data_IF_096258297748
#
_entry.id   IF_096258297748
#
_cell.length_a   1.000
_cell.length_b   1.000
_cell.length_c   1.000
_cell.angle_alpha   90.00
_cell.angle_beta   90.00
_cell.angle_gamma   90.00
#
_symmetry.space_group_name_H-M   'P 1'
#
loop_
_entity.id
_entity.type
_entity.pdbx_description
1 polymer ?
#
# COMPACT_ATOMS: atom_id res chain seq x y z
N UNK A 1 53.92 -23.10 7.79
CA UNK A 1 52.55 -22.89 7.37
C UNK A 1 52.26 -21.72 8.04
N UNK A 2 52.48 -20.64 6.59
CA UNK A 2 51.37 -19.44 6.78
C UNK A 2 50.65 -19.31 6.10
N UNK A 3 49.47 -18.56 6.42
CA UNK A 3 48.41 -18.52 6.38
C UNK A 3 47.62 -17.30 5.05
N UNK A 4 47.60 -17.83 3.99
CA UNK A 4 47.10 -16.98 3.23
C UNK A 4 45.62 -16.41 3.28
N UNK A 5 45.77 -15.13 4.48
CA UNK A 5 44.09 -14.69 4.44
C UNK A 5 43.36 -14.33 3.04
N UNK A 6 42.09 -15.09 2.82
CA UNK A 6 41.47 -14.86 1.85
C UNK A 6 40.96 -13.76 2.32
N UNK A 7 41.24 -12.52 1.09
CA UNK A 7 40.41 -11.43 0.89
C UNK A 7 39.33 -11.43 0.40
N UNK A 8 38.55 -11.37 1.33
CA UNK A 8 37.04 -11.40 1.37
C UNK A 8 36.52 -10.17 0.59
N UNK A 9 36.03 -10.49 -0.99
CA UNK A 9 35.63 -9.77 -1.92
C UNK A 9 34.74 -8.46 -1.29
N UNK A 10 34.42 -7.26 -0.70
CA UNK A 10 33.69 -6.03 -0.40
C UNK A 10 32.66 -6.07 -1.24
N UNK A 11 31.59 -6.90 -2.02
CA UNK A 11 30.89 -6.34 -3.09
C UNK A 11 29.62 -7.22 -2.92
N UNK A 12 28.76 -7.85 -2.20
CA UNK A 12 27.34 -8.56 -2.18
C UNK A 12 26.70 -7.25 -1.57
N UNK A 13 26.33 -6.06 -2.30
CA UNK A 13 25.56 -5.38 -1.98
C UNK A 13 24.33 -5.77 -2.69
N UNK A 14 23.12 -6.23 -2.78
CA UNK A 14 21.99 -6.88 -3.23
C UNK A 14 21.49 -5.40 -3.59
N UNK A 15 21.56 -5.60 -4.97
CA UNK A 15 21.01 -4.12 -6.01
C UNK A 15 20.18 -4.23 -6.14
N UNK A 16 19.07 -3.62 -5.64
CA UNK A 16 17.71 -3.99 -5.74
C UNK A 16 17.45 -3.32 -7.83
N UNK A 17 16.63 -4.27 -8.37
CA UNK A 17 16.14 -3.49 -9.58
C UNK A 17 15.55 -1.79 -9.45
N UNK A 18 16.26 -0.93 -10.23
CA UNK A 18 15.81 0.17 -10.07
C UNK A 18 14.16 0.47 -10.18
N UNK A 19 13.87 1.47 -9.49
CA UNK A 19 12.12 1.56 -9.04
C UNK A 19 12.08 2.03 -10.46
N UNK A 20 11.01 1.50 -10.92
CA UNK A 20 10.32 2.03 -12.04
C UNK A 20 9.35 3.18 -11.68
N UNK A 21 9.91 4.17 -11.59
CA UNK A 21 9.43 5.80 -11.45
C UNK A 21 7.47 5.70 -12.37
N UNK A 22 7.03 5.11 -11.96
CA UNK A 22 5.54 5.08 -12.53
C UNK A 22 5.49 6.92 -12.59
N UNK A 23 5.13 7.45 -13.34
CA UNK A 23 4.38 8.90 -13.67
C UNK A 23 3.67 9.30 -12.77
N UNK A 24 3.55 10.16 -11.22
CA UNK A 24 2.47 9.80 -10.81
C UNK A 24 1.47 10.86 -11.32
N UNK A 25 0.49 10.50 -12.53
CA UNK A 25 -0.59 11.99 -12.65
C UNK A 25 -1.64 11.85 -11.46
N UNK A 26 -1.67 13.68 -11.07
CA UNK A 26 -1.90 13.12 -9.72
C UNK A 26 -1.98 13.02 -8.46
N UNK A 27 -1.18 14.37 -7.55
CA UNK A 27 -1.08 13.95 -5.74
C UNK A 27 -2.06 13.96 -5.26
N UNK A 28 -3.54 14.13 -5.58
CA UNK A 28 -4.81 14.27 -4.93
C UNK A 28 -5.41 13.05 -5.22
N UNK A 29 -5.85 12.26 -3.97
CA UNK A 29 -6.68 11.22 -3.88
C UNK A 29 -8.08 11.77 -4.58
N UNK A 30 -8.50 11.64 -5.61
CA UNK A 30 -9.85 12.21 -6.01
C UNK A 30 -10.89 11.98 -5.42
N UNK A 31 -11.13 11.36 -4.66
CA UNK A 31 -11.90 11.14 -3.26
C UNK A 31 -11.51 10.54 -1.96
N UNK A 32 -12.21 11.19 -0.72
CA UNK A 32 -11.93 10.60 0.57
C UNK A 32 -11.50 9.77 1.08
N UNK A 33 -10.41 9.19 1.04
CA UNK A 33 -9.46 7.89 0.87
C UNK A 33 -8.57 8.18 2.37
N UNK A 34 -8.74 7.97 3.00
CA UNK A 34 -8.13 8.44 4.36
C UNK A 34 -6.53 7.55 4.15
N UNK A 35 -5.33 8.38 3.89
CA UNK A 35 -4.34 7.59 4.05
C UNK A 35 -3.46 8.36 5.21
N UNK A 36 -2.70 7.10 5.58
CA UNK A 36 -2.12 7.07 6.77
C UNK A 36 -0.69 7.92 6.72
N UNK A 37 -0.44 8.84 7.02
CA UNK A 37 1.33 9.10 7.51
C UNK A 37 2.11 8.45 7.98
N UNK A 38 3.68 7.98 7.56
CA UNK A 38 4.85 7.72 8.44
C UNK A 38 4.44 8.08 10.14
N UNK A 39 3.93 7.56 10.53
CA UNK A 39 4.33 7.56 12.03
C UNK A 39 5.56 7.55 12.60
N UNK A 40 6.32 8.47 12.44
CA UNK A 40 7.71 9.12 13.05
C UNK A 40 8.50 8.56 14.48
N UNK A 41 6.61 9.67 15.07
CA UNK A 41 7.26 8.92 16.65
C UNK A 41 5.59 8.50 17.61
N UNK A 42 6.11 7.64 18.57
CA UNK A 42 5.19 7.29 18.93
C UNK A 42 4.50 8.60 19.76
N UNK A 43 2.46 8.22 19.45
CA UNK A 43 2.01 9.20 20.44
C UNK A 43 1.98 8.78 22.24
N UNK A 44 1.90 9.82 22.62
CA UNK A 44 1.48 9.84 24.17
C UNK A 44 0.45 8.55 24.81
N UNK A 45 -0.29 8.77 24.25
CA UNK A 45 -1.71 8.08 24.60
C UNK A 45 -1.94 6.81 23.71
N UNK A 46 -0.56 5.72 22.94
CA UNK A 46 -0.81 5.12 22.25
C UNK A 46 -1.38 3.77 22.61
N UNK A 47 -1.64 3.46 24.26
CA UNK A 47 -2.19 2.71 24.48
C UNK A 47 -4.34 2.39 24.02
N UNK A 48 -4.33 3.49 23.70
CA UNK A 48 -6.08 4.05 23.29
C UNK A 48 -6.06 3.97 22.22
N UNK A 49 -5.16 3.22 21.00
CA UNK A 49 -4.73 3.66 19.70
C UNK A 49 -5.22 1.89 19.16
N UNK A 50 -5.54 1.48 18.63
CA UNK A 50 -5.59 0.44 17.83
C UNK A 50 -4.68 0.25 16.77
N UNK A 51 -3.89 -1.24 16.54
CA UNK A 51 -3.60 -1.30 15.03
C UNK A 51 -3.63 -2.44 14.35
N UNK A 52 -3.96 -2.01 13.17
CA UNK A 52 -4.22 -3.02 12.29
C UNK A 52 -3.12 -3.70 11.24
N UNK A 53 -2.64 -4.93 11.53
CA UNK A 53 -1.98 -5.96 10.75
C UNK A 53 -2.42 -5.22 9.11
N UNK A 54 -1.67 -4.83 8.45
CA UNK A 54 -2.08 -4.71 7.15
C UNK A 54 -1.42 -5.57 5.68
N UNK A 55 -2.17 -6.51 5.44
CA UNK A 55 -1.99 -7.17 4.24
C UNK A 55 -0.92 -6.94 3.00
N UNK A 56 -0.04 -7.18 2.45
CA UNK A 56 0.75 -7.18 0.94
C UNK A 56 -0.37 -7.01 0.00
N UNK A 57 -0.60 -5.76 -0.36
CA UNK A 57 -1.95 -5.79 -1.47
C UNK A 57 -1.85 -4.17 -2.16
N UNK A 58 -2.67 -4.02 -2.58
CA UNK A 58 -2.73 -2.70 -3.52
C UNK A 58 -4.12 -2.16 -2.83
N UNK A 59 -3.72 -0.89 -2.06
CA UNK A 59 -5.43 -0.15 -1.88
C UNK A 59 -6.15 0.31 -2.08
N UNK A 60 -6.95 0.24 -2.39
CA UNK A 60 -8.20 0.35 -3.30
C UNK A 60 -10.11 0.95 -2.59
N UNK A 61 -10.83 1.73 -3.12
CA UNK A 61 -11.65 2.18 -2.57
C UNK A 61 -12.72 0.78 -3.19
N UNK A 62 -13.91 0.63 -2.33
CA UNK A 62 -14.94 0.08 -3.16
C UNK A 62 -16.39 0.58 -3.30
N UNK A 63 -16.83 0.58 -4.11
CA UNK A 63 -18.06 0.74 -4.24
C UNK A 63 -19.42 0.46 -5.03
N UNK A 64 -20.24 -0.55 -3.52
CA UNK A 64 -21.35 -1.34 -4.24
C UNK A 64 -22.44 -0.02 -4.55
N UNK A 65 -23.37 0.11 -5.83
CA UNK A 65 -24.52 0.30 -5.89
C UNK A 65 -25.47 -0.67 -6.91
N UNK A 66 -26.57 -0.86 -6.29
CA UNK A 66 -27.35 -1.67 -6.83
C UNK A 66 -26.92 -2.98 -6.72
N UNK A 67 -26.43 -3.92 -7.85
CA UNK A 67 -25.76 -4.92 -7.42
C UNK A 67 -24.66 -4.90 -8.45
N UNK A 68 -23.94 -4.20 -8.51
CA UNK A 68 -22.31 -3.83 -8.91
C UNK A 68 -21.35 -3.32 -7.69
N UNK A 69 -19.90 -4.30 -7.77
CA UNK A 69 -19.38 -3.77 -7.10
C UNK A 69 -18.04 -2.98 -7.40
N UNK A 70 -17.78 -2.18 -7.52
CA UNK A 70 -16.75 -0.99 -8.41
C UNK A 70 -15.76 -1.31 -7.39
N UNK A 71 -14.18 -1.56 -8.02
CA UNK A 71 -12.88 -1.08 -7.31
C UNK A 71 -12.00 -0.56 -8.14
N UNK A 72 -11.66 0.76 -7.17
CA UNK A 72 -10.84 2.01 -7.51
C UNK A 72 -9.60 1.85 -6.66
N UNK A 73 -8.72 2.20 -7.65
CA UNK A 73 -7.53 2.22 -6.97
C UNK A 73 -7.23 3.96 -6.24
N UNK A 74 -6.14 3.61 -5.88
CA UNK A 74 -5.78 5.11 -5.12
C UNK A 74 -5.75 6.57 -5.60
N UNK A 75 -6.09 6.05 -7.13
CA UNK A 75 -5.70 7.69 -7.76
C UNK A 75 -6.84 8.00 -8.98
N UNK A 76 -7.98 6.78 -8.26
CA UNK A 76 -9.54 6.68 -8.65
C UNK A 76 -10.02 6.38 -10.00
N UNK A 77 -8.59 5.67 -10.44
CA UNK A 77 -9.29 4.31 -11.88
C UNK A 77 -9.62 3.68 -11.42
N UNK A 78 -10.69 3.03 -12.49
CA UNK A 78 -11.32 1.94 -12.06
C UNK A 78 -10.53 1.04 -12.13
N UNK A 79 -10.71 -0.19 -11.13
CA UNK A 79 -9.83 -1.47 -11.33
C UNK A 79 -10.52 -2.74 -11.92
N UNK A 80 -11.35 -2.63 -11.13
CA UNK A 80 -12.70 -3.58 -11.55
C UNK A 80 -13.81 -3.38 -11.18
N UNK A 81 -14.98 -4.35 -11.85
CA UNK A 81 -16.33 -4.58 -11.22
C UNK A 81 -16.80 -5.69 -11.22
N UNK A 82 -17.11 -6.03 -10.54
CA UNK A 82 -17.39 -7.57 -10.23
C UNK A 82 -18.79 -7.67 -8.97
N UNK A 83 -19.80 -8.31 -9.26
CA UNK A 83 -20.71 -8.49 -8.23
C UNK A 83 -20.58 -9.34 -7.30
N UNK A 84 -20.60 -8.36 -5.63
CA UNK A 84 -20.41 -9.40 -4.72
C UNK A 84 -21.87 -9.04 -3.27
N UNK A 85 -21.28 -9.44 -2.15
CA UNK A 85 -22.12 -9.83 -1.62
C UNK A 85 -22.78 -8.70 -0.33
N UNK A 86 -21.70 -7.67 -0.90
CA UNK A 86 -21.78 -6.04 -0.19
C UNK A 86 -23.39 -5.53 -0.12
N UNK A 87 -23.66 -5.04 0.75
CA UNK A 87 -25.02 -4.36 0.77
C UNK A 87 -25.33 -3.10 -0.39
N UNK A 88 -26.51 -2.93 -0.44
CA UNK A 88 -26.59 -1.93 -2.36
C UNK A 88 -26.01 -0.97 -1.99
N UNK A 89 -25.80 -0.45 -0.92
CA UNK A 89 -25.23 1.08 -0.87
C UNK A 89 -24.20 1.09 -0.06
N UNK A 90 -23.14 0.61 0.04
CA UNK A 90 -21.84 0.13 0.43
C UNK A 90 -20.70 1.05 0.00
N UNK A 91 -19.76 2.15 0.55
CA UNK A 91 -18.24 2.45 0.20
C UNK A 91 -17.65 1.65 1.39
N UNK A 92 -16.44 1.36 1.29
CA UNK A 92 -15.55 1.18 1.61
C UNK A 92 -14.27 1.80 1.33
N UNK A 93 -13.17 1.98 2.16
CA UNK A 93 -11.95 2.66 1.79
C UNK A 93 -10.49 2.35 2.67
#
# INVERSE_FOLDING_TARGET
FSANDNESNENDKAQWPPRQHRKNTSFTCPIGMMLAEWLLSAPEDLSSWFIIPCPCGQRCMVVCQSNRTQVYGKYGNLMRTMFTKLPKQTILY
#
